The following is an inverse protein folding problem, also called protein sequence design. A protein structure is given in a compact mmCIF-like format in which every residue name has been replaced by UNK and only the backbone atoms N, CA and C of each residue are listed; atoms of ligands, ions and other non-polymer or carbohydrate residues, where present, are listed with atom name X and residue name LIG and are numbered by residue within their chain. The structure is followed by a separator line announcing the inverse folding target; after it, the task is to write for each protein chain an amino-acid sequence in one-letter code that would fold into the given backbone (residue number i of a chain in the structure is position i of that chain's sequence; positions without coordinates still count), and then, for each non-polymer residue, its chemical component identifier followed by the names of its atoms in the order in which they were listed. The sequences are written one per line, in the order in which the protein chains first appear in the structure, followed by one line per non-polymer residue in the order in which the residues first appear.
data_IF_184775794940
#
_entry.id   IF_184775794940
#
_cell.length_a   1.000
_cell.length_b   1.000
_cell.length_c   1.000
_cell.angle_alpha   90.00
_cell.angle_beta   90.00
_cell.angle_gamma   90.00
#
_symmetry.space_group_name_H-M   'P 1'
#
loop_
_entity.id
_entity.type
_entity.pdbx_description
1 polymer ?
#
# COMPACT_ATOMS: atom_id res chain seq x y z
N UNK A 1 -1.97 -6.81 32.47
CA UNK A 1 -1.93 -6.04 30.85
C UNK A 1 -1.06 -5.25 30.80
N UNK A 2 0.13 -5.35 29.96
CA UNK A 2 1.11 -4.51 29.21
C UNK A 2 0.34 -3.15 29.04
N UNK A 3 0.74 -1.92 29.25
CA UNK A 3 0.05 -0.91 29.06
C UNK A 3 1.29 0.05 27.77
N UNK A 4 0.66 0.87 26.93
CA UNK A 4 1.48 1.40 26.18
C UNK A 4 2.07 2.72 27.18
N UNK A 5 3.17 2.47 27.05
CA UNK A 5 4.41 3.73 27.95
C UNK A 5 4.21 4.89 27.12
N UNK A 6 3.94 6.61 27.36
CA UNK A 6 3.83 7.57 26.63
C UNK A 6 4.91 7.96 26.06
N UNK A 7 6.10 7.76 26.40
CA UNK A 7 7.71 7.38 25.58
C UNK A 7 8.17 6.19 24.73
N UNK A 8 6.91 5.56 24.66
CA UNK A 8 7.14 4.73 23.41
C UNK A 8 6.60 4.96 22.07
N UNK A 9 7.49 5.91 21.38
CA UNK A 9 7.36 6.42 20.16
C UNK A 9 6.96 5.62 19.26
N UNK A 10 6.94 3.99 19.26
CA UNK A 10 6.71 2.64 17.96
C UNK A 10 5.47 2.39 18.24
N UNK A 11 4.77 2.13 19.73
CA UNK A 11 3.92 1.61 20.36
C UNK A 11 2.58 2.88 19.89
N UNK A 12 3.39 4.14 20.17
CA UNK A 12 2.22 5.28 20.36
C UNK A 12 2.13 4.97 18.46
N UNK A 13 3.10 5.17 17.48
CA UNK A 13 2.85 5.28 16.08
C UNK A 13 2.12 4.24 15.57
N UNK A 14 1.72 3.15 16.50
CA UNK A 14 1.14 1.73 16.10
C UNK A 14 -0.38 2.20 15.81
N UNK A 15 -0.58 2.91 17.60
CA UNK A 15 -1.67 3.50 17.46
C UNK A 15 -2.34 4.71 16.93
N UNK A 16 -1.76 5.44 16.61
CA UNK A 16 -2.07 7.21 15.78
C UNK A 16 -2.70 6.23 14.39
N UNK A 17 -1.70 5.37 13.66
CA UNK A 17 -1.82 4.98 12.44
C UNK A 17 -2.81 4.12 12.13
N UNK A 18 -2.85 3.00 13.72
CA UNK A 18 -4.84 2.21 13.47
C UNK A 18 -5.82 2.91 13.50
N UNK A 19 -6.03 4.24 14.14
CA UNK A 19 -6.89 4.87 14.62
C UNK A 19 -7.24 5.70 13.02
N UNK A 20 -6.00 6.18 12.66
CA UNK A 20 -6.20 6.85 11.42
C UNK A 20 -7.14 6.48 10.00
N UNK A 21 -6.29 5.04 9.71
CA UNK A 21 -7.32 4.08 9.26
C UNK A 21 -8.66 3.44 9.57
N UNK A 22 -9.18 3.40 10.39
CA UNK A 22 -10.81 3.61 10.90
C UNK A 22 -11.30 5.05 10.76
N UNK A 23 -10.58 5.93 10.64
CA UNK A 23 -11.15 7.03 10.53
C UNK A 23 -11.59 7.54 8.90
N UNK A 24 -9.77 7.07 8.02
CA UNK A 24 -10.16 6.70 6.78
C UNK A 24 -11.21 5.93 6.13
N UNK A 25 -11.45 4.64 6.98
CA UNK A 25 -12.16 3.84 6.16
C UNK A 25 -14.03 4.60 6.23
N UNK A 26 -13.97 5.22 7.46
CA UNK A 26 -15.31 5.54 7.98
C UNK A 26 -15.58 6.60 6.61
N UNK A 27 -14.58 7.46 6.53
CA UNK A 27 -14.55 8.47 5.28
C UNK A 27 -14.31 7.92 4.04
N UNK A 28 -13.85 6.91 3.42
CA UNK A 28 -14.09 6.45 2.05
C UNK A 28 -15.03 5.89 1.90
N UNK A 29 -15.90 5.20 3.21
CA UNK A 29 -17.34 4.73 2.97
C UNK A 29 -18.46 5.19 2.77
N UNK A 30 -18.45 6.80 3.52
CA UNK A 30 -19.71 7.64 3.22
C UNK A 30 -19.35 8.25 1.88
N UNK A 31 -18.18 8.69 1.31
CA UNK A 31 -17.37 9.10 0.67
C UNK A 31 -17.81 8.84 -1.02
N UNK A 32 -17.73 7.45 -0.98
CA UNK A 32 -18.11 6.12 -1.82
C UNK A 32 -19.58 6.66 -2.26
N UNK A 33 -20.50 6.47 -1.67
CA UNK A 33 -22.14 7.01 -2.00
C UNK A 33 -22.28 8.79 -2.80
N UNK A 34 -21.31 9.60 -2.87
CA UNK A 34 -21.24 10.62 -3.00
C UNK A 34 -20.38 10.99 -4.87
N UNK A 35 -19.79 9.54 -5.31
CA UNK A 35 -19.08 9.27 -6.43
C UNK A 35 -20.29 8.68 -7.46
N UNK A 36 -19.72 9.57 -8.80
CA UNK A 36 -19.99 8.41 -10.19
C UNK A 36 -20.10 7.12 -9.78
N UNK A 37 -20.42 5.83 -10.56
CA UNK A 37 -20.74 4.42 -10.67
C UNK A 37 -19.48 3.80 -11.09
N UNK A 38 -18.65 4.26 -11.83
CA UNK A 38 -17.25 4.12 -11.78
C UNK A 38 -15.82 4.63 -10.98
N UNK A 39 -15.97 5.19 -10.42
CA UNK A 39 -15.31 5.47 -9.30
C UNK A 39 -15.48 5.37 -8.04
N UNK A 40 -16.80 5.18 -8.06
CA UNK A 40 -17.47 4.51 -6.33
C UNK A 40 -16.68 3.25 -5.75
N UNK A 41 -16.65 2.14 -6.61
CA UNK A 41 -15.47 1.05 -6.68
C UNK A 41 -13.85 1.20 -6.22
N UNK A 42 -13.11 2.15 -6.75
CA UNK A 42 -12.39 2.90 -6.08
C UNK A 42 -12.28 3.17 -4.41
N UNK A 43 -13.19 4.16 -4.54
CA UNK A 43 -13.63 4.76 -3.59
C UNK A 43 -13.59 3.43 -2.54
N UNK A 44 -14.54 2.43 -2.38
CA UNK A 44 -15.16 1.32 -1.45
C UNK A 44 -13.36 0.73 -1.57
N UNK A 45 -12.51 0.64 -2.43
CA UNK A 45 -11.41 -0.05 -2.32
C UNK A 45 -10.66 0.12 -1.51
N UNK A 46 -10.14 1.42 -1.70
CA UNK A 46 -9.41 2.43 -0.51
C UNK A 46 -9.86 2.16 0.94
N UNK A 47 -11.33 2.59 1.01
CA UNK A 47 -12.26 1.76 2.05
C UNK A 47 -11.44 0.15 2.74
N UNK A 48 -11.87 -0.53 2.00
CA UNK A 48 -11.25 -1.96 1.99
C UNK A 48 -9.77 -2.07 2.75
N UNK A 49 -9.16 -1.05 1.58
CA UNK A 49 -7.27 -1.20 2.31
C UNK A 49 -7.09 -0.53 3.56
N UNK A 50 -8.20 0.54 4.11
CA UNK A 50 -7.48 0.91 5.62
C UNK A 50 -8.56 0.13 6.44
N UNK A 51 -9.73 -0.72 6.09
CA UNK A 51 -10.16 -1.14 7.23
C UNK A 51 -9.03 -2.71 7.37
N UNK A 52 -8.72 -2.90 6.41
CA UNK A 52 -7.85 -4.36 6.82
C UNK A 52 -6.18 -4.08 7.46
N UNK A 53 -5.90 -2.54 6.90
CA UNK A 53 -5.20 -1.94 7.86
C UNK A 53 -5.31 -1.84 9.52
N UNK A 54 -6.45 -1.15 9.49
CA UNK A 54 -6.87 -1.17 10.87
C UNK A 54 -6.96 -2.13 11.84
N UNK A 55 -7.05 -2.90 11.83
CA UNK A 55 -7.46 -3.87 12.33
C UNK A 55 -5.78 -4.78 12.79
N UNK A 56 -5.21 -5.11 11.47
CA UNK A 56 -3.80 -5.83 11.65
C UNK A 56 -3.04 -4.16 12.46
N UNK A 57 -3.21 -3.53 12.35
CA UNK A 57 -2.04 -2.49 12.93
C UNK A 57 -2.57 -2.35 14.87
N UNK A 58 -4.22 -2.68 14.77
CA UNK A 58 -4.17 -3.24 16.47
C UNK A 58 -3.76 -3.90 17.09
N UNK A 59 -3.71 -5.22 16.37
CA UNK A 59 -2.96 -6.41 16.36
C UNK A 59 -1.51 -6.48 16.69
N UNK A 60 -0.80 -5.64 15.85
CA UNK A 60 0.91 -4.82 15.94
C UNK A 60 1.31 -4.07 17.49
N UNK A 61 0.37 -3.16 17.43
CA UNK A 61 0.57 -3.14 18.53
C UNK A 61 0.37 -3.61 19.42
N UNK A 62 -0.17 -4.40 19.84
CA UNK A 62 -0.26 -5.40 20.80
C UNK A 62 0.62 -6.62 20.56
N UNK A 63 1.01 -6.98 20.01
CA UNK A 63 2.46 -7.50 19.74
C UNK A 63 3.57 -7.19 19.98
N UNK A 64 3.53 -5.68 19.79
CA UNK A 64 4.97 -4.74 20.07
C UNK A 64 4.78 -4.68 21.83
N UNK A 65 3.78 -4.02 22.75
CA UNK A 65 3.56 -3.72 23.71
C UNK A 65 3.90 -4.75 24.40
N UNK A 66 3.40 -6.01 24.00
CA UNK A 66 3.66 -7.21 24.39
C UNK A 66 4.73 -8.11 24.79
N UNK A 67 5.39 -7.99 23.86
CA UNK A 67 6.79 -8.68 23.63
C UNK A 67 8.09 -7.80 23.36
N UNK A 68 7.89 -6.35 23.09
CA UNK A 68 9.16 -5.60 22.10
C UNK A 68 9.68 -5.76 20.96
N UNK A 69 8.39 -7.14 20.68
CA UNK A 69 9.04 -7.64 19.03
C UNK A 69 8.90 -7.04 17.99
N UNK A 70 9.07 -7.00 16.62
CA UNK A 70 8.42 -6.25 15.59
C UNK A 70 7.46 -7.47 15.10
N UNK A 71 6.06 -7.41 14.74
CA UNK A 71 5.05 -7.95 14.40
C UNK A 71 5.26 -8.63 13.16
N UNK A 72 6.24 -8.67 12.55
CA UNK A 72 6.77 -9.17 11.21
C UNK A 72 5.79 -9.99 10.25
N UNK A 73 5.32 -10.95 10.75
CA UNK A 73 4.15 -11.83 10.11
C UNK A 73 3.30 -10.95 9.95
N UNK A 74 2.54 -10.30 11.24
CA UNK A 74 1.38 -9.77 11.29
C UNK A 74 1.45 -8.58 9.91
N UNK A 75 2.39 -7.88 9.61
CA UNK A 75 2.82 -7.04 8.65
C UNK A 75 2.34 -7.53 7.34
N UNK A 76 3.37 -8.97 7.27
CA UNK A 76 3.17 -9.58 5.73
C UNK A 76 1.80 -9.76 5.19
N UNK A 77 1.20 -10.24 6.50
CA UNK A 77 -0.33 -10.73 6.37
C UNK A 77 -1.47 -9.22 5.82
N UNK A 78 -0.84 -8.48 6.52
CA UNK A 78 -1.68 -7.24 5.81
C UNK A 78 -1.46 -6.75 4.27
N UNK A 79 0.10 -6.73 4.44
CA UNK A 79 0.55 -6.46 2.77
C UNK A 79 0.21 -7.63 1.80
N UNK A 80 -0.29 -8.83 2.14
CA UNK A 80 -0.83 -10.08 1.30
C UNK A 80 -2.02 -9.88 0.74
N UNK A 81 -2.84 -9.29 1.66
CA UNK A 81 -4.42 -8.43 1.36
C UNK A 81 -4.30 -7.23 1.10
N UNK A 82 -3.56 -6.14 1.06
CA UNK A 82 -3.99 -5.17 1.09
C UNK A 82 -3.21 -4.73 -0.62
N UNK A 83 -2.09 -5.03 -0.47
CA UNK A 83 -0.90 -4.60 -1.97
C UNK A 83 -2.14 -5.57 -3.22
N UNK A 84 -2.29 -6.88 -3.03
CA UNK A 84 -3.29 -7.05 -4.19
C UNK A 84 -4.67 -6.36 -4.47
N UNK A 85 -5.57 -5.76 -3.65
CA UNK A 85 -6.59 -4.79 -3.47
C UNK A 85 -5.76 -3.16 -3.79
N UNK A 86 -3.92 -2.82 -3.86
CA UNK A 86 -4.06 -1.60 -4.47
C UNK A 86 -3.79 -2.10 -6.10
N UNK A 87 -3.23 -3.27 -6.43
CA UNK A 87 -3.47 -4.13 -7.79
C UNK A 87 -4.72 -3.67 -8.60
N UNK A 88 -5.98 -4.24 -7.78
CA UNK A 88 -6.91 -4.03 -8.09
C UNK A 88 -7.48 -2.51 -8.40
N UNK A 89 -6.88 -1.40 -7.62
CA UNK A 89 -7.30 0.01 -7.73
C UNK A 89 -6.80 0.01 -8.96
N UNK A 90 -5.44 -0.17 -9.06
CA UNK A 90 -4.81 0.62 -10.86
C UNK A 90 -5.63 0.09 -11.81
N UNK A 91 -5.94 -1.35 -11.27
CA UNK A 91 -6.80 -1.74 -12.86
C UNK A 91 -8.05 -0.89 -12.90
N UNK A 92 -8.92 -0.71 -12.08
CA UNK A 92 -10.12 -0.15 -12.17
C UNK A 92 -9.91 1.26 -12.74
N UNK A 93 -8.66 1.76 -12.42
CA UNK A 93 -8.32 2.99 -13.17
C UNK A 93 -8.34 3.34 -14.27
N UNK A 94 -7.52 1.87 -14.79
CA UNK A 94 -7.48 1.54 -16.39
C UNK A 94 -8.64 0.90 -16.62
N UNK A 95 -9.46 0.59 -16.21
CA UNK A 95 -10.73 -0.19 -16.68
C UNK A 95 -11.51 1.35 -16.95
N UNK A 96 -11.51 2.29 -16.56
CA UNK A 96 -12.52 3.35 -16.69
C UNK A 96 -12.02 4.39 -17.61
N UNK A 97 -10.70 3.89 -18.22
CA UNK A 97 -10.14 4.86 -19.25
C UNK A 97 -10.28 3.89 -20.73
N UNK A 98 -11.30 2.40 -20.50
CA UNK A 98 -11.24 1.39 -21.16
C UNK A 98 -9.72 0.66 -21.91
N UNK A 99 -9.30 0.89 -20.48
CA UNK A 99 -7.60 0.53 -21.31
C UNK A 99 -7.23 -0.64 -20.33
N UNK A 100 -7.90 -1.46 -19.26
CA UNK A 100 -7.61 -2.37 -18.43
C UNK A 100 -7.62 -3.55 -19.08
N UNK A 101 -6.29 -4.74 -18.90
CA UNK A 101 -6.64 -5.97 -19.27
C UNK A 101 -6.70 -7.66 -18.64
N UNK A 102 -7.15 -7.71 -18.92
CA UNK A 102 -6.70 -9.44 -17.90
C UNK A 102 -4.97 -9.41 -17.20
N UNK A 103 -4.43 -9.42 -18.50
CA UNK A 103 -3.41 -9.47 -18.59
C UNK A 103 -2.10 -8.50 -17.40
N UNK A 104 -2.78 -7.14 -17.81
CA UNK A 104 -2.56 -5.99 -17.10
C UNK A 104 -2.44 -6.89 -15.40
N UNK A 105 -3.75 -7.30 -15.30
CA UNK A 105 -3.60 -7.48 -13.94
C UNK A 105 -3.17 -8.80 -13.49
N UNK A 106 -2.77 -9.40 -14.14
CA UNK A 106 -2.14 -11.03 -13.62
C UNK A 106 -0.50 -10.58 -13.65
N UNK A 107 -0.04 -10.02 -14.43
CA UNK A 107 1.75 -9.38 -14.65
C UNK A 107 1.55 -8.74 -12.97
N UNK A 108 0.81 -7.41 -12.75
CA UNK A 108 0.72 -6.66 -11.62
C UNK A 108 0.77 -8.05 -9.88
N UNK A 109 -0.55 -8.90 -10.51
CA UNK A 109 -0.41 -9.42 -9.52
C UNK A 109 0.55 -10.20 -9.25
N UNK A 110 1.10 -11.03 -10.43
CA UNK A 110 2.79 -11.79 -10.02
C UNK A 110 3.75 -11.10 -9.63
N UNK A 111 4.13 -10.20 -10.12
CA UNK A 111 5.05 -8.99 -9.21
C UNK A 111 5.16 -8.82 -7.84
N UNK A 112 3.94 -8.41 -7.41
CA UNK A 112 3.39 -8.29 -6.14
C UNK A 112 3.93 -9.71 -5.65
N UNK A 113 3.19 -11.03 -5.85
CA UNK A 113 3.18 -11.78 -5.28
C UNK A 113 5.10 -12.63 -4.95
N UNK A 114 5.37 -11.87 -5.68
CA UNK A 114 7.03 -12.05 -5.93
C UNK A 114 7.70 -11.19 -5.05
N UNK A 115 7.49 -10.31 -4.99
CA UNK A 115 8.02 -8.97 -4.16
C UNK A 115 7.07 -9.58 -2.46
N UNK A 116 6.20 -9.63 -2.32
CA UNK A 116 5.47 -9.82 -0.93
C UNK A 116 6.52 -11.29 -0.60
N UNK A 117 6.31 -12.18 -1.41
CA UNK A 117 7.03 -13.72 -0.71
C UNK A 117 8.48 -13.77 -0.60
N UNK A 118 8.98 -12.91 -1.40
CA UNK A 118 10.44 -12.67 -1.35
C UNK A 118 10.85 -12.07 0.10
N UNK A 119 10.07 -10.85 -0.16
CA UNK A 119 10.83 -9.71 1.04
C UNK A 119 10.34 -10.50 2.72
N UNK A 120 8.61 -11.58 2.61
CA UNK A 120 8.24 -12.13 3.59
C UNK A 120 10.01 -13.53 4.03
N UNK A 121 10.18 -14.25 3.14
CA UNK A 121 11.17 -15.24 3.62
C UNK A 121 12.48 -14.86 3.82
N UNK A 122 12.93 -13.54 3.40
CA UNK A 122 14.02 -12.97 3.89
C UNK A 122 13.64 -12.27 5.45
N UNK A 123 13.01 -11.39 5.61
CA UNK A 123 12.76 -10.98 6.83
C UNK A 123 12.90 -11.71 8.35
N UNK A 124 11.72 -12.87 7.90
CA UNK A 124 11.43 -13.83 8.96
C UNK A 124 12.59 -14.96 9.09
N UNK A 125 13.74 -15.04 8.51
CA UNK A 125 14.79 -15.56 8.74
C UNK A 125 14.37 -17.24 8.24
N UNK A 126 13.70 -16.95 6.69
CA UNK A 126 13.43 -18.12 6.37
C UNK A 126 14.69 -18.74 5.21
N UNK A 127 15.12 -17.66 4.57
CA UNK A 127 16.09 -17.29 3.33
C UNK A 127 17.19 -16.54 3.78
N UNK A 128 18.83 -16.76 3.60
CA UNK A 128 19.13 -15.43 3.45
C UNK A 128 18.36 -13.89 2.98
N UNK A 129 18.40 -13.07 4.11
CA UNK A 129 17.77 -11.74 3.88
C UNK A 129 18.44 -10.76 2.40
N UNK A 130 19.68 -11.58 2.30
CA UNK A 130 20.62 -10.13 1.07
C UNK A 130 19.78 -11.05 -0.17
N UNK A 131 19.05 -12.26 -0.53
CA UNK A 131 18.87 -12.98 -0.98
C UNK A 131 17.31 -12.55 -1.41
N UNK A 132 16.66 -12.97 -0.06
CA UNK A 132 15.35 -12.37 -0.26
C UNK A 132 14.92 -10.97 -0.36
N UNK A 133 15.80 -9.69 -0.07
CA UNK A 133 15.88 -8.90 -0.58
C UNK A 133 15.81 -8.51 -2.05
N UNK A 134 16.94 -9.36 -2.59
CA UNK A 134 17.12 -9.36 -4.04
C UNK A 134 15.87 -9.54 -4.75
N UNK A 135 15.27 -10.88 -4.56
CA UNK A 135 14.03 -11.28 -5.17
C UNK A 135 12.73 -10.57 -5.17
N UNK A 136 12.94 -9.76 -3.72
CA UNK A 136 11.46 -9.03 -3.60
C UNK A 136 11.71 -7.42 -4.28
N UNK A 137 12.75 -7.35 -4.22
CA UNK A 137 13.32 -5.86 -5.82
C UNK A 137 13.27 -6.34 -6.89
N UNK A 138 13.77 -7.60 -7.27
CA UNK A 138 13.09 -8.31 -9.16
C UNK A 138 11.60 -7.89 -9.12
N UNK A 139 11.16 -8.24 -8.29
CA UNK A 139 9.34 -8.54 -8.14
C UNK A 139 9.17 -6.87 -7.55
N UNK A 140 9.43 -5.67 -7.16
CA UNK A 140 9.06 -4.86 -7.76
C UNK A 140 9.41 -3.86 -9.08
N UNK A 141 10.75 -4.19 -9.27
CA UNK A 141 11.40 -3.81 -10.60
C UNK A 141 10.21 -3.75 -11.87
N UNK A 142 9.86 -5.54 -11.39
CA UNK A 142 8.85 -5.95 -12.69
C UNK A 142 8.17 -4.96 -12.82
N UNK A 143 7.24 -4.61 -11.60
CA UNK A 143 6.03 -3.83 -11.59
C UNK A 143 6.13 -2.34 -12.25
N UNK A 144 6.99 -1.72 -11.67
CA UNK A 144 7.51 -0.58 -11.98
C UNK A 144 7.77 -0.40 -13.53
N UNK A 145 8.66 -1.43 -14.17
CA UNK A 145 8.42 -1.82 -15.83
C UNK A 145 7.14 -2.06 -16.33
N UNK A 146 6.40 -2.92 -15.89
CA UNK A 146 4.69 -2.36 -16.18
C UNK A 146 4.30 -0.92 -15.89
N UNK A 147 4.59 -0.65 -15.26
CA UNK A 147 3.91 0.88 -14.99
C UNK A 147 4.07 1.95 -15.74
N UNK A 148 5.63 2.15 -15.86
CA UNK A 148 6.20 2.72 -16.38
C UNK A 148 6.60 2.97 -18.28
N UNK A 149 6.51 1.69 -19.04
CA UNK A 149 6.99 1.18 -20.15
C UNK A 149 6.52 -0.06 -20.61
N UNK A 150 5.44 -0.89 -19.60
CA UNK A 150 5.17 -1.97 -20.35
C UNK A 150 3.60 -1.46 -20.54
N UNK A 151 2.71 -2.50 -20.75
CA UNK A 151 1.31 -2.63 -21.30
C UNK A 151 0.53 -1.55 -20.42
N UNK A 152 0.88 -1.44 -19.13
CA UNK A 152 -0.07 -0.04 -18.55
C UNK A 152 0.48 1.18 -18.52
N UNK A 153 1.87 1.04 -19.02
CA UNK A 153 2.04 2.93 -19.30
C UNK A 153 1.39 3.25 -20.85
N UNK A 154 1.47 1.81 -21.56
CA UNK A 154 0.64 2.26 -22.85
C UNK A 154 -0.80 2.41 -22.95
N UNK A 155 -1.84 1.43 -21.96
CA UNK A 155 -3.27 1.91 -21.46
C UNK A 155 -3.30 3.41 -20.95
N UNK A 156 -2.62 4.04 -20.36
CA UNK A 156 -2.50 5.29 -20.04
C UNK A 156 -2.78 6.77 -21.14
N UNK A 157 -2.37 5.84 -22.50
CA UNK A 157 -1.95 7.40 -23.47
C UNK A 157 -3.75 7.41 -24.26
N UNK A 158 -4.59 6.48 -24.33
CA UNK A 158 -5.86 6.41 -24.18
C UNK A 158 -6.75 7.47 -23.48
N UNK A 159 -6.97 7.44 -22.61
CA UNK A 159 -7.37 8.59 -21.79
C UNK A 159 -7.19 9.82 -21.96
N UNK A 160 -8.68 10.30 -21.98
CA UNK A 160 -9.61 11.77 -22.20
C UNK A 160 -9.60 12.61 -20.96
N UNK A 161 -9.64 12.03 -19.96
CA UNK A 161 -10.35 12.66 -18.72
C UNK A 161 -9.19 13.76 -17.97
N UNK A 162 -9.03 14.52 -17.44
CA UNK A 162 -7.99 15.09 -16.91
C UNK A 162 -8.01 14.39 -15.50
N UNK A 163 -8.97 13.82 -14.76
CA UNK A 163 -9.20 13.35 -13.50
C UNK A 163 -8.48 11.88 -13.60
N UNK A 164 -8.90 11.18 -15.00
CA UNK A 164 -8.38 9.58 -15.07
C UNK A 164 -6.52 9.99 -15.41
N UNK A 165 -6.19 10.90 -15.82
CA UNK A 165 -4.71 11.13 -15.69
C UNK A 165 -3.78 11.46 -14.74
N UNK A 166 -4.80 12.22 -13.64
CA UNK A 166 -4.36 12.57 -12.51
C UNK A 166 -4.27 11.37 -11.60
N UNK A 167 -5.68 10.69 -11.86
CA UNK A 167 -4.95 9.14 -10.92
C UNK A 167 -4.13 7.93 -11.17
N UNK A 168 -4.00 7.92 -12.38
CA UNK A 168 -2.87 7.29 -13.25
C UNK A 168 -1.24 8.18 -12.78
N UNK A 169 -1.24 9.57 -12.71
CA UNK A 169 -0.06 9.99 -12.60
C UNK A 169 0.53 9.54 -10.94
N UNK A 170 -0.91 9.96 -10.09
CA UNK A 170 -0.43 9.96 -8.48
C UNK A 170 0.28 8.00 -8.32
N UNK A 171 -0.71 6.97 -9.13
CA UNK A 171 -0.69 5.97 -9.04
C UNK A 171 1.16 5.61 -9.38
N UNK A 172 1.66 6.34 -10.13
CA UNK A 172 2.86 6.26 -10.78
C UNK A 172 3.78 6.44 -9.78
N UNK A 173 3.73 7.98 -9.13
CA UNK A 173 4.67 8.09 -7.90
C UNK A 173 4.19 7.26 -6.68
N UNK A 174 3.40 6.78 -6.57
CA UNK A 174 3.13 6.04 -5.05
C UNK A 174 3.71 4.58 -5.24
N UNK A 175 3.47 4.04 -6.91
CA UNK A 175 4.39 2.48 -6.74
C UNK A 175 5.55 2.62 -6.98
N UNK A 176 6.26 3.78 -7.19
CA UNK A 176 7.70 4.43 -7.45
C UNK A 176 8.21 4.69 -5.94
N UNK A 177 7.63 6.09 -5.70
CA UNK A 177 8.28 6.49 -4.80
C UNK A 177 7.52 6.42 -3.21
N UNK A 178 6.61 6.00 -3.29
CA UNK A 178 5.50 5.88 -2.08
C UNK A 178 6.21 4.33 -1.48
N UNK A 179 6.41 3.41 -2.46
CA UNK A 179 6.73 1.70 -2.13
C UNK A 179 7.65 2.18 -2.38
N UNK A 180 9.22 2.96 -2.49
CA UNK A 180 10.59 2.93 -1.82
C UNK A 180 10.87 2.63 -0.57
N UNK A 181 9.77 3.41 0.13
CA UNK A 181 9.90 3.01 1.83
C UNK A 181 10.11 2.05 2.09
N UNK A 182 9.40 0.54 1.47
CA UNK A 182 9.43 -0.55 1.90
C UNK A 182 10.89 -1.18 1.93
N UNK A 183 11.40 -1.21 0.72
CA UNK A 183 12.90 -1.72 0.89
C UNK A 183 13.91 -0.84 1.41
N UNK A 184 13.74 0.42 1.62
CA UNK A 184 15.00 1.13 2.55
C UNK A 184 14.43 0.80 3.78
N UNK A 185 13.13 0.48 4.52
CA UNK A 185 13.15 -0.18 5.52
C UNK A 185 13.41 -1.69 5.85
N UNK A 186 13.69 -2.25 4.87
CA UNK A 186 14.94 -3.47 4.75
C UNK A 186 15.50 -3.68 4.92
N UNK A 187 16.53 -2.45 3.91
CA UNK A 187 17.85 -2.45 3.92
C UNK A 187 18.29 -2.08 5.27
N UNK A 188 17.41 -1.06 5.92
CA UNK A 188 18.09 -0.66 7.01
C UNK A 188 18.10 -1.10 8.35
N UNK A 189 16.91 -2.41 8.17
CA UNK A 189 17.05 -3.15 8.97
C UNK A 189 17.74 -4.87 9.21
N UNK A 190 18.02 -4.76 8.14
CA UNK A 190 18.57 -6.52 7.51
C UNK A 190 20.17 -5.78 6.66
N UNK A 191 20.29 -5.26 6.42
CA UNK A 191 21.56 -5.22 5.25
C UNK A 191 22.14 -4.40 5.55
N UNK A 192 21.95 -3.00 5.69
CA UNK A 192 23.14 -1.65 6.10
C UNK A 192 23.55 -1.73 7.37
N UNK A 193 23.91 -2.98 7.86
CA UNK A 193 24.48 -3.15 9.29
C UNK A 193 23.51 -3.38 10.51
N UNK A 194 21.92 -2.99 10.55
CA UNK A 194 20.72 -3.64 11.24
C UNK A 194 21.02 -2.33 12.14
N UNK A 195 19.89 -1.57 11.78
CA UNK A 195 19.20 -0.25 12.52
C UNK A 195 18.20 -1.30 13.92
N UNK A 196 18.21 -0.57 14.59
CA UNK A 196 17.18 -1.05 15.92
C UNK A 196 15.94 -1.41 15.23
N UNK A 197 14.87 -2.53 16.30
CA UNK A 197 13.80 -2.75 15.14
C UNK A 197 12.98 -1.93 15.22
N UNK A 198 12.93 -0.73 16.44
CA UNK A 198 12.31 0.18 16.59
C UNK A 198 12.18 1.09 15.27
N UNK A 199 13.36 1.74 14.64
CA UNK A 199 13.56 2.88 13.50
C UNK A 199 12.45 1.70 12.04
N UNK A 200 12.95 0.20 12.43
CA UNK A 200 12.56 -0.26 11.18
C UNK A 200 10.81 -0.22 11.12
N UNK A 201 10.03 -0.30 12.27
CA UNK A 201 8.75 -0.30 12.76
C UNK A 201 8.30 0.96 12.28
N UNK A 202 9.00 2.24 13.03
CA UNK A 202 8.72 3.67 12.26
C UNK A 202 8.66 3.98 10.84
N UNK A 203 9.42 3.50 10.33
CA UNK A 203 9.90 3.90 8.77
C UNK A 203 8.25 2.79 8.02
N UNK A 204 8.06 1.69 8.41
CA UNK A 204 6.84 0.54 7.63
C UNK A 204 5.48 1.29 8.45
N UNK A 205 5.46 2.04 9.23
CA UNK A 205 4.41 2.58 10.19
C UNK A 205 4.18 3.88 8.91
N UNK A 206 5.14 4.84 8.72
CA UNK A 206 5.15 6.00 8.07
C UNK A 206 4.58 5.63 6.24
N UNK A 207 5.36 4.52 5.79
CA UNK A 207 5.06 3.80 4.58
C UNK A 207 3.65 3.42 4.42
N UNK A 208 2.97 2.93 5.27
CA UNK A 208 2.09 2.81 5.18
C UNK A 208 0.87 3.40 5.26
N UNK A 209 1.56 4.88 6.31
CA UNK A 209 0.22 5.75 6.37
C UNK A 209 -0.06 6.67 4.91
N UNK A 210 1.33 6.94 3.64
CA UNK A 210 1.50 7.68 2.69
C UNK A 210 0.86 6.30 1.96
N UNK A 211 0.88 4.97 1.80
CA UNK A 211 0.69 4.21 0.86
C UNK A 211 -0.90 3.98 1.02
N UNK A 212 -1.58 3.92 2.32
CA UNK A 212 -2.62 3.20 2.06
C UNK A 212 -3.73 4.96 2.46
N UNK A 213 -3.65 5.42 3.72
CA UNK A 213 -4.42 6.59 4.07
C UNK A 213 -4.54 7.61 2.41
N UNK A 214 -2.81 8.53 2.48
CA UNK A 214 -2.54 9.25 1.41
C UNK A 214 -3.02 9.07 -0.03
N UNK A 215 -2.37 7.91 -0.34
CA UNK A 215 -3.13 7.34 -1.46
C UNK A 215 -4.61 7.36 -1.41
N UNK A 216 -5.38 6.78 -0.79
CA UNK A 216 -6.81 6.83 -0.93
C UNK A 216 -7.50 7.93 -0.68
N UNK A 217 -6.63 9.17 0.07
CA UNK A 217 -7.28 10.69 -0.22
C UNK A 217 -6.97 11.27 -1.69
N UNK A 218 -5.72 10.77 -2.49
CA UNK A 218 -5.36 10.48 -3.88
C UNK A 218 -6.60 10.56 -5.04
N UNK A 219 -6.85 9.25 -4.65
CA UNK A 219 -8.28 8.57 -5.57
C UNK A 219 -9.40 9.38 -5.33
N UNK A 220 -9.44 9.65 -3.77
CA UNK A 220 -11.15 9.72 -4.02
C UNK A 220 -11.09 11.96 -4.25
N UNK A 221 -9.71 12.48 -4.42
CA UNK A 221 -9.65 13.69 -4.66
C UNK A 221 -10.16 13.75 -5.85
N UNK A 222 -9.16 12.46 -6.77
CA UNK A 222 -9.11 12.50 -8.65
C UNK A 222 -10.74 12.01 -8.95
N UNK A 223 -11.43 11.28 -8.30
CA UNK A 223 -12.84 10.61 -8.04
C UNK A 223 -13.80 11.72 -8.09
N UNK A 224 -13.81 12.75 -6.36
CA UNK A 224 -14.47 14.10 -6.64
C UNK A 224 -14.63 14.77 -7.81
N UNK A 225 -13.32 15.15 -8.08
CA UNK A 225 -13.61 16.33 -9.25
C UNK A 225 -14.32 16.03 -10.13
N UNK A 226 -14.52 14.74 -10.60
CA UNK A 226 -15.05 14.42 -11.76
C UNK A 226 -16.18 14.09 -11.72
N UNK A 227 -16.46 13.49 -10.57
CA UNK A 227 -18.44 13.80 -10.02
C UNK A 227 -18.85 14.54 -9.97
N UNK A 228 -18.02 15.74 -9.13
CA UNK A 228 -19.42 17.04 -8.69
C UNK A 228 -19.17 17.46 -10.13
N UNK A 229 -17.93 17.79 -11.44
CA UNK A 229 -18.28 18.57 -12.23
C UNK A 229 -19.42 17.51 -13.56
N UNK A 230 -20.17 16.90 -12.76
CA UNK A 230 -21.01 15.90 -13.81
C UNK A 230 -22.62 15.93 -12.88
N UNK A 231 -22.55 16.54 -11.49
CA UNK A 231 -23.51 16.76 -10.87
C UNK A 231 -24.37 17.94 -11.05
#
# INVERSE_FOLDING_TARGET
MVMLEPNDFVGVSFWIISVAMVASTAFFFVEAGNMTSHWRTSVVVAGLVTLIAAVHYYYMRAVWVGSGDSPTVLRYIDWLLTVPLQMIEFYLILAAVGAATSGIFWRLLIGTLIMLIGGFLGEAGYINSTFGFVVGMAGWIYILYEVFAGEAAQANTSSNSEAQKSAFNAMKWIVSVGWSIYPIGYFLGYLGGGTDVATVNAVYNLADFVNKIAFGLVIWAAASSESHAKS
#
